data_IF_499101716446
#
_entry.id   IF_499101716446
#
_cell.length_a   1.000
_cell.length_b   1.000
_cell.length_c   1.000
_cell.angle_alpha   90.00
_cell.angle_beta   90.00
_cell.angle_gamma   90.00
#
_symmetry.space_group_name_H-M   'P 1'
#
loop_
_entity.id
_entity.type
_entity.pdbx_description
1 polymer ?
#
# COMPACT_ATOMS: atom_id res chain seq x y z
N UNK A 1 0.39 26.94 -10.16
CA UNK A 1 1.05 26.29 -11.29
C UNK A 1 0.76 26.09 -12.44
N UNK A 2 1.37 26.66 -13.61
CA UNK A 2 0.59 26.27 -14.69
C UNK A 2 2.02 25.39 -15.41
N UNK A 3 1.17 24.09 -16.32
CA UNK A 3 2.37 23.14 -16.95
C UNK A 3 1.82 22.97 -18.06
N UNK A 4 2.62 23.69 -19.39
CA UNK A 4 2.42 22.94 -20.57
C UNK A 4 3.06 22.14 -21.10
N UNK A 5 2.25 21.04 -21.45
CA UNK A 5 2.46 19.41 -21.80
C UNK A 5 2.26 19.34 -24.05
N UNK A 6 3.21 19.22 -24.56
CA UNK A 6 3.12 18.95 -25.76
C UNK A 6 2.35 17.16 -25.88
N UNK A 7 1.24 17.68 -26.45
CA UNK A 7 0.37 16.27 -26.54
C UNK A 7 0.85 15.81 -28.09
N UNK A 8 0.42 14.47 -28.61
CA UNK A 8 0.32 14.42 -30.19
C UNK A 8 -0.96 14.69 -30.08
N UNK A 9 -1.94 14.48 -31.49
CA UNK A 9 -3.36 14.93 -31.74
C UNK A 9 -3.66 13.57 -31.54
N UNK A 10 -3.58 12.50 -31.50
CA UNK A 10 -3.72 11.18 -31.16
C UNK A 10 -3.90 10.77 -29.14
N UNK A 11 -2.86 11.55 -28.40
CA UNK A 11 -2.78 11.52 -27.37
C UNK A 11 -4.29 12.36 -26.88
N UNK A 12 -3.93 13.28 -27.50
CA UNK A 12 -4.69 14.36 -26.91
C UNK A 12 -6.49 14.01 -27.66
N UNK A 13 -6.90 13.85 -28.41
CA UNK A 13 -8.16 12.69 -28.52
C UNK A 13 -8.61 11.77 -27.62
N UNK A 14 -7.60 11.10 -27.17
CA UNK A 14 -7.90 10.37 -26.23
C UNK A 14 -8.09 10.55 -25.18
N UNK A 15 -7.81 11.50 -24.18
CA UNK A 15 -7.82 12.73 -23.38
C UNK A 15 -9.25 13.06 -23.05
N UNK A 16 -9.47 13.76 -24.47
CA UNK A 16 -10.65 14.60 -24.50
C UNK A 16 -12.07 13.48 -24.80
N UNK A 17 -11.65 12.24 -25.36
CA UNK A 17 -12.92 10.99 -24.68
C UNK A 17 -12.90 10.59 -23.86
N UNK A 18 -11.72 10.44 -22.64
CA UNK A 18 -12.16 10.40 -21.83
C UNK A 18 -12.71 10.83 -20.77
N UNK A 19 -12.45 12.36 -20.54
CA UNK A 19 -12.98 13.23 -20.15
C UNK A 19 -14.24 13.65 -20.35
N UNK A 20 -14.49 13.93 -21.40
CA UNK A 20 -16.10 13.54 -21.72
C UNK A 20 -16.98 12.23 -21.31
N UNK A 21 -16.50 11.42 -21.13
CA UNK A 21 -17.30 9.84 -20.98
C UNK A 21 -17.23 10.06 -19.32
N UNK A 22 -16.63 11.12 -18.82
CA UNK A 22 -16.14 11.01 -17.64
C UNK A 22 -17.03 12.22 -17.00
N UNK A 23 -17.76 13.12 -17.69
CA UNK A 23 -18.26 14.16 -17.97
C UNK A 23 -17.55 15.49 -16.89
N UNK A 24 -15.88 15.22 -16.78
CA UNK A 24 -15.53 16.23 -16.37
C UNK A 24 -14.33 16.79 -17.73
N UNK A 25 -13.61 17.96 -17.08
CA UNK A 25 -12.59 18.72 -18.06
C UNK A 25 -11.72 17.57 -18.33
N UNK A 26 -11.28 18.06 -19.43
CA UNK A 26 -9.37 17.54 -19.38
C UNK A 26 -8.40 17.68 -18.37
N UNK A 27 -8.38 19.54 -18.16
CA UNK A 27 -7.49 19.59 -17.44
C UNK A 27 -7.45 18.75 -16.03
N UNK A 28 -8.85 18.85 -15.57
CA UNK A 28 -9.20 17.89 -14.35
C UNK A 28 -8.91 16.65 -14.23
N UNK A 29 -9.35 15.69 -15.38
CA UNK A 29 -8.38 14.37 -16.01
C UNK A 29 -7.07 14.43 -15.43
N UNK A 30 -6.43 15.45 -15.62
CA UNK A 30 -4.87 15.62 -15.86
C UNK A 30 -4.35 15.49 -14.43
N UNK A 31 -5.31 16.90 -13.87
CA UNK A 31 -4.83 16.84 -12.48
C UNK A 31 -5.03 15.91 -11.87
N UNK A 32 -6.39 14.81 -11.47
CA UNK A 32 -6.19 13.43 -10.92
C UNK A 32 -5.49 12.75 -11.08
N UNK A 33 -4.92 12.26 -12.30
CA UNK A 33 -3.68 11.38 -13.06
C UNK A 33 -2.56 11.92 -12.01
N UNK A 34 -1.91 13.17 -11.93
CA UNK A 34 -0.72 14.09 -11.43
C UNK A 34 -0.70 13.42 -10.11
N UNK A 35 -2.06 13.62 -9.66
CA UNK A 35 -1.87 13.79 -7.98
C UNK A 35 -2.04 12.48 -7.70
N UNK A 36 -2.78 11.35 -8.56
CA UNK A 36 -2.52 9.94 -7.73
C UNK A 36 -1.30 9.38 -8.07
N UNK A 37 -0.52 9.77 -9.31
CA UNK A 37 1.18 9.39 -9.61
C UNK A 37 1.32 9.67 -8.51
N UNK A 38 1.42 11.35 -7.79
CA UNK A 38 2.38 11.71 -7.01
C UNK A 38 1.90 11.16 -5.35
N UNK A 39 0.71 10.52 -5.13
CA UNK A 39 0.39 9.99 -3.84
C UNK A 39 1.01 8.58 -4.19
N UNK A 40 1.20 7.65 -5.37
CA UNK A 40 1.35 6.53 -5.17
C UNK A 40 3.55 6.51 -5.13
N UNK A 41 3.87 7.96 -5.69
CA UNK A 41 5.57 8.24 -5.08
C UNK A 41 5.64 8.26 -4.26
N UNK A 42 4.58 8.33 -3.16
CA UNK A 42 5.11 8.40 -1.33
C UNK A 42 4.90 7.25 -0.79
N UNK A 43 6.13 6.97 -0.67
CA UNK A 43 5.79 5.74 0.87
C UNK A 43 5.04 3.99 0.47
N UNK A 44 5.42 3.91 -0.66
CA UNK A 44 5.14 2.32 -1.11
C UNK A 44 6.94 1.74 -0.25
N UNK A 45 6.91 2.06 1.00
CA UNK A 45 8.13 1.70 1.54
C UNK A 45 8.30 0.13 1.14
N UNK A 46 8.91 -0.47 0.11
CA UNK A 46 9.22 -1.77 -0.33
C UNK A 46 10.20 -2.20 0.63
N UNK A 47 9.91 -3.13 1.16
CA UNK A 47 10.81 -3.29 2.27
C UNK A 47 12.24 -3.85 1.37
N UNK A 48 13.04 -3.38 1.58
CA UNK A 48 14.59 -3.27 0.67
C UNK A 48 15.44 -4.45 1.13
N UNK A 49 14.84 -5.17 2.08
CA UNK A 49 15.43 -6.60 2.59
C UNK A 49 14.21 -7.70 2.76
N UNK A 50 14.44 -8.61 2.39
CA UNK A 50 13.16 -9.87 2.81
C UNK A 50 13.62 -10.38 4.60
N UNK A 51 12.14 -10.16 4.97
CA UNK A 51 11.88 -10.72 6.02
C UNK A 51 12.34 -12.00 6.30
N UNK A 52 12.53 -12.74 5.39
CA UNK A 52 12.46 -14.53 5.25
C UNK A 52 14.28 -14.62 6.68
N UNK A 53 14.45 -15.40 7.53
CA UNK A 53 15.56 -15.48 8.49
C UNK A 53 16.17 -14.65 9.43
N UNK A 54 15.21 -13.29 9.52
CA UNK A 54 15.03 -13.03 10.41
C UNK A 54 15.41 -13.33 11.80
N UNK A 55 14.64 -14.33 12.06
CA UNK A 55 14.66 -15.11 13.45
C UNK A 55 15.17 -16.03 13.42
N UNK A 56 16.29 -16.79 12.36
CA UNK A 56 17.24 -17.65 12.49
C UNK A 56 18.68 -17.67 13.58
N UNK A 57 18.40 -16.33 14.09
CA UNK A 57 19.62 -15.95 15.17
C UNK A 57 19.25 -16.38 16.41
N UNK A 58 17.85 -16.88 16.69
CA UNK A 58 17.15 -17.09 18.09
C UNK A 58 17.18 -18.77 17.94
N UNK A 59 17.91 -19.35 16.96
CA UNK A 59 17.79 -21.22 16.64
C UNK A 59 16.52 -21.58 16.31
N UNK A 60 16.75 -22.73 16.14
CA UNK A 60 15.36 -23.45 15.89
C UNK A 60 13.70 -23.57 16.68
N UNK A 61 13.18 -23.08 15.22
CA UNK A 61 11.87 -22.85 15.82
C UNK A 61 11.10 -23.79 17.38
N UNK A 62 10.61 -23.15 18.31
CA UNK A 62 9.90 -24.04 18.93
C UNK A 62 9.08 -25.25 18.35
N UNK A 63 8.57 -26.17 19.46
CA UNK A 63 7.90 -27.13 19.06
C UNK A 63 6.40 -27.07 19.50
N UNK A 64 5.68 -27.26 18.59
CA UNK A 64 4.03 -27.33 18.82
C UNK A 64 3.55 -27.53 20.18
N UNK A 65 4.45 -28.42 20.88
CA UNK A 65 4.17 -28.30 22.13
C UNK A 65 4.15 -26.84 23.01
N UNK A 66 5.93 -26.92 22.67
CA UNK A 66 6.07 -26.03 23.62
C UNK A 66 5.47 -24.40 23.25
N UNK A 67 4.89 -24.09 22.46
CA UNK A 67 3.92 -23.26 21.31
C UNK A 67 2.54 -22.92 21.88
N UNK A 68 2.31 -24.22 22.26
CA UNK A 68 0.65 -24.49 23.18
C UNK A 68 0.81 -24.04 24.38
N UNK A 69 1.69 -24.15 25.28
CA UNK A 69 2.04 -24.24 26.48
C UNK A 69 2.67 -22.35 26.97
N UNK A 70 3.04 -22.02 26.08
CA UNK A 70 3.19 -20.26 26.10
C UNK A 70 2.46 -19.65 25.48
N UNK A 71 1.70 -19.98 24.78
CA UNK A 71 0.31 -19.33 24.41
C UNK A 71 -0.69 -19.66 25.68
N UNK A 72 -1.32 -20.66 26.07
CA UNK A 72 -1.71 -20.85 27.67
C UNK A 72 -1.18 -20.00 28.50
N UNK A 73 0.17 -19.72 28.56
CA UNK A 73 0.48 -19.04 29.34
C UNK A 73 0.48 -17.61 29.09
N UNK A 74 0.44 -16.96 28.10
CA UNK A 74 0.37 -15.90 27.89
C UNK A 74 -1.02 -15.24 27.94
N UNK A 75 -1.54 -16.30 27.31
CA UNK A 75 -3.45 -15.69 27.39
C UNK A 75 -4.15 -16.07 29.13
N UNK A 76 -3.29 -16.14 29.71
CA UNK A 76 -4.08 -16.41 31.22
C UNK A 76 -4.64 -15.24 31.44
N UNK A 77 -6.13 -15.67 31.51
CA UNK A 77 -7.00 -14.21 31.88
C UNK A 77 -6.99 -13.22 31.16
N UNK A 78 -6.83 -13.49 29.86
CA UNK A 78 -6.97 -12.73 28.26
C UNK A 78 -8.12 -12.33 28.25
N UNK A 79 -8.90 -11.28 28.07
CA UNK A 79 -10.36 -10.87 28.18
C UNK A 79 -11.03 -11.48 29.56
N UNK A 80 -10.47 -11.66 30.70
CA UNK A 80 -11.21 -12.32 31.92
C UNK A 80 -11.41 -10.20 32.42
N UNK A 81 -13.06 -9.77 32.87
CA UNK A 81 -12.89 -8.77 33.79
C UNK A 81 -12.49 -9.14 35.12
N UNK A 82 -11.16 -8.70 35.52
CA UNK A 82 -10.54 -9.20 37.13
C UNK A 82 -11.48 -7.73 37.44
N UNK A 83 -12.05 -8.17 39.23
CA UNK A 83 -12.48 -7.11 39.62
C UNK A 83 -11.59 -5.85 40.52
#
# INVERSE_FOLDING_TARGET
MTLTLPLDRKTEAKLVALARERGISADELVREAIARMLESASDKVRPKKSAFGLLEKFGPGPSEEEIDESRKEMFRGFAEDRP
#
